data_IF_809879330774
#
_entry.id   IF_809879330774
#
_cell.length_a   1.000
_cell.length_b   1.000
_cell.length_c   1.000
_cell.angle_alpha   90.00
_cell.angle_beta   90.00
_cell.angle_gamma   90.00
#
_symmetry.space_group_name_H-M   'P 1'
#
loop_
_entity.id
_entity.type
_entity.pdbx_description
1 polymer ?
#
# COMPACT_ATOMS: atom_id res chain seq x y z
N UNK A 1 -6.72 62.92 -11.50
CA UNK A 1 -6.72 63.46 -10.45
C UNK A 1 -8.42 65.05 -10.83
N UNK A 2 -9.26 63.90 -9.82
CA UNK A 2 -10.62 64.92 -9.71
C UNK A 2 -11.41 63.86 -8.66
N UNK A 3 -11.98 64.01 -7.51
CA UNK A 3 -12.36 63.84 -6.52
C UNK A 3 -14.06 64.13 -6.94
N UNK A 4 -15.17 63.52 -6.95
CA UNK A 4 -16.77 64.20 -6.73
C UNK A 4 -17.39 62.94 -6.03
N UNK A 5 -17.31 63.20 -4.30
CA UNK A 5 -18.32 62.02 -3.60
C UNK A 5 -20.02 63.14 -3.73
N UNK A 6 -21.02 62.56 -3.79
CA UNK A 6 -22.34 62.84 -3.14
C UNK A 6 -23.47 61.97 -2.64
N UNK A 7 -23.57 62.15 -1.53
CA UNK A 7 -24.23 61.50 -0.91
C UNK A 7 -25.41 61.62 -0.99
N UNK A 8 -26.33 60.53 -0.32
CA UNK A 8 -28.10 60.74 0.00
C UNK A 8 -28.69 59.61 0.32
N UNK A 9 -29.71 60.17 1.83
CA UNK A 9 -30.28 58.99 1.99
C UNK A 9 -31.84 59.18 2.05
N UNK A 10 -32.41 58.12 2.54
CA UNK A 10 -33.97 57.62 2.47
C UNK A 10 -34.85 58.05 2.06
N UNK A 11 -36.02 57.34 1.48
CA UNK A 11 -37.18 57.18 1.69
C UNK A 11 -37.94 56.11 1.74
N UNK A 12 -38.68 55.26 1.78
CA UNK A 12 -39.67 54.12 1.92
C UNK A 12 -40.93 54.77 1.37
N UNK A 13 -41.99 54.08 0.85
CA UNK A 13 -42.95 53.56 1.55
C UNK A 13 -43.65 51.69 1.36
N UNK A 14 -43.70 51.32 2.69
CA UNK A 14 -44.71 50.08 2.44
C UNK A 14 -46.11 50.18 2.11
N UNK A 15 -46.58 49.03 1.57
CA UNK A 15 -47.82 48.96 1.81
C UNK A 15 -48.49 47.74 1.50
N UNK A 16 -48.93 47.04 2.31
CA UNK A 16 -50.01 45.55 2.17
C UNK A 16 -50.45 44.59 1.73
N UNK A 17 -49.97 43.66 2.23
CA UNK A 17 -50.60 41.85 2.05
C UNK A 17 -52.24 41.84 1.84
N UNK A 18 -52.79 41.30 1.39
CA UNK A 18 -53.32 40.00 2.07
C UNK A 18 -53.20 38.96 1.03
N UNK A 19 -53.39 37.70 1.61
CA UNK A 19 -52.90 36.00 2.00
C UNK A 19 -54.39 35.32 0.85
N UNK A 20 -53.68 34.54 0.02
CA UNK A 20 -54.45 33.57 -0.29
C UNK A 20 -53.46 32.26 -0.38
N UNK A 21 -53.70 31.24 0.48
CA UNK A 21 -52.65 30.15 0.48
C UNK A 21 -53.41 28.94 -0.87
N UNK A 22 -52.44 28.25 -1.40
CA UNK A 22 -52.47 27.10 -1.86
C UNK A 22 -51.23 25.96 -2.33
N UNK A 23 -51.30 24.80 -0.98
CA UNK A 23 -50.75 23.70 -1.49
C UNK A 23 -49.38 23.64 -2.10
N UNK A 24 -48.27 23.22 -1.65
CA UNK A 24 -47.10 22.84 -2.01
C UNK A 24 -47.41 21.04 -2.24
N UNK A 25 -47.27 20.85 -3.81
CA UNK A 25 -47.31 19.54 -4.32
C UNK A 25 -45.90 19.90 -5.20
N UNK A 26 -44.66 18.73 -4.98
CA UNK A 26 -43.94 18.24 -5.69
C UNK A 26 -43.43 18.45 -7.23
N UNK A 27 -42.08 18.73 -7.31
CA UNK A 27 -41.54 18.44 -8.65
C UNK A 27 -40.02 19.10 -8.19
N UNK A 28 -39.31 17.92 -7.84
CA UNK A 28 -38.13 17.07 -8.59
C UNK A 28 -37.36 17.57 -9.00
N UNK A 29 -35.92 18.05 -8.33
CA UNK A 29 -34.80 18.30 -8.87
C UNK A 29 -33.85 17.64 -8.34
N UNK A 30 -33.33 16.39 -8.65
CA UNK A 30 -32.68 15.29 -8.08
C UNK A 30 -30.81 16.31 -8.57
N UNK A 31 -30.60 16.84 -7.45
CA UNK A 31 -28.80 16.74 -7.44
C UNK A 31 -28.68 15.16 -6.79
N UNK A 32 -27.78 14.50 -7.47
CA UNK A 32 -27.17 13.11 -7.17
C UNK A 32 -25.91 13.96 -6.40
N UNK A 33 -25.92 14.17 -4.97
CA UNK A 33 -24.91 14.33 -4.33
C UNK A 33 -24.77 12.87 -3.80
N UNK A 34 -24.12 12.11 -4.64
CA UNK A 34 -23.41 10.48 -3.80
C UNK A 34 -22.79 11.33 -2.88
N UNK A 35 -23.18 10.50 -1.50
CA UNK A 35 -22.66 10.69 -0.44
C UNK A 35 -20.95 10.72 -0.43
N UNK A 36 -20.00 11.46 0.36
CA UNK A 36 -19.01 10.75 1.07
C UNK A 36 -18.99 9.98 2.07
N UNK A 37 -18.97 8.82 1.75
CA UNK A 37 -18.96 7.66 2.67
C UNK A 37 -17.81 6.83 2.30
N UNK A 38 -16.57 7.03 2.64
CA UNK A 38 -15.59 5.80 2.36
C UNK A 38 -16.02 5.31 4.34
N UNK A 39 -16.30 4.18 4.44
CA UNK A 39 -16.66 3.71 5.86
C UNK A 39 -15.21 3.74 6.57
N UNK A 40 -15.53 4.61 7.62
CA UNK A 40 -14.90 5.28 8.80
C UNK A 40 -14.53 4.06 9.35
N UNK A 41 -14.72 2.55 9.00
CA UNK A 41 -15.06 1.56 9.47
C UNK A 41 -14.09 0.76 8.86
N UNK A 42 -12.65 0.61 8.46
CA UNK A 42 -12.03 -0.29 7.64
C UNK A 42 -11.03 -1.51 8.78
N UNK A 43 -11.77 -0.32 10.45
CA UNK A 43 -10.77 -1.08 11.16
C UNK A 43 -11.76 -1.25 12.62
N UNK A 44 -12.71 -1.26 13.11
CA UNK A 44 -13.71 -1.45 13.74
C UNK A 44 -13.95 -2.99 14.88
N UNK A 45 -12.96 -3.49 14.06
CA UNK A 45 -13.36 -4.56 15.12
C UNK A 45 -12.27 -5.05 15.59
N UNK A 46 -12.06 -5.07 17.15
CA UNK A 46 -11.07 -5.00 18.33
C UNK A 46 -11.12 -6.89 17.80
N UNK A 47 -9.56 -7.11 18.09
CA UNK A 47 -9.75 -9.29 17.78
C UNK A 47 -10.12 -9.54 19.13
N UNK A 48 -11.15 -10.19 19.13
CA UNK A 48 -10.96 -11.19 20.05
C UNK A 48 -10.34 -12.27 20.41
N UNK A 49 -9.71 -12.03 21.43
CA UNK A 49 -8.66 -12.81 21.96
C UNK A 49 -8.72 -14.08 22.97
N UNK A 50 -9.24 -15.25 22.07
CA UNK A 50 -9.90 -16.60 22.60
C UNK A 50 -8.53 -16.99 23.03
N UNK A 51 -8.60 -17.49 24.25
CA UNK A 51 -7.95 -17.93 24.77
C UNK A 51 -7.52 -19.31 24.83
N UNK A 52 -6.91 -19.86 23.62
CA UNK A 52 -5.96 -20.73 22.81
C UNK A 52 -5.41 -20.34 21.70
N UNK A 53 -4.03 -20.16 21.89
CA UNK A 53 -3.39 -19.53 20.60
C UNK A 53 -3.55 -19.99 19.31
N UNK A 54 -4.39 -20.01 18.91
CA UNK A 54 -4.60 -19.85 17.41
C UNK A 54 -5.01 -18.92 16.40
N UNK A 55 -4.19 -18.00 15.23
CA UNK A 55 -4.60 -16.89 14.43
C UNK A 55 -5.52 -17.54 14.08
N UNK A 56 -6.77 -17.70 13.27
CA UNK A 56 -7.98 -17.65 12.76
C UNK A 56 -8.05 -16.55 11.63
N UNK A 57 -7.01 -16.94 10.48
CA UNK A 57 -7.23 -16.08 9.51
C UNK A 57 -8.39 -16.37 8.45
N UNK A 58 -9.24 -15.42 8.13
CA UNK A 58 -10.58 -15.93 7.34
C UNK A 58 -10.91 -15.33 6.15
N UNK A 59 -10.42 -16.30 5.13
CA UNK A 59 -10.89 -16.20 3.75
C UNK A 59 -10.23 -15.58 2.72
N UNK A 60 -9.44 -16.78 1.39
CA UNK A 60 -9.79 -17.32 0.96
C UNK A 60 -9.11 -18.89 -0.13
N UNK A 61 -9.83 -19.91 0.26
CA UNK A 61 -9.11 -21.14 -0.22
C UNK A 61 -9.09 -21.52 -1.77
N UNK A 62 -7.53 -21.48 -2.04
CA UNK A 62 -7.52 -22.75 -3.60
C UNK A 62 -7.15 -23.91 -3.01
N UNK A 63 -7.30 -24.53 -3.67
CA UNK A 63 -6.57 -26.36 -3.45
C UNK A 63 -6.16 -26.55 -4.59
N UNK A 64 -4.82 -27.38 -4.36
CA UNK A 64 -4.43 -28.02 -5.71
C UNK A 64 -3.25 -28.90 -4.48
N UNK A 65 -3.99 -30.10 -5.56
CA UNK A 65 -2.92 -31.34 -4.83
C UNK A 65 -1.39 -32.10 -5.19
N UNK A 66 -0.92 -32.90 -4.51
CA UNK A 66 0.13 -33.25 -4.00
C UNK A 66 0.48 -34.58 -5.25
N UNK A 67 1.58 -34.15 -5.49
CA UNK A 67 2.39 -35.36 -5.94
C UNK A 67 3.93 -35.29 -5.82
N UNK A 68 4.30 -37.03 -5.04
CA UNK A 68 5.83 -36.44 -4.35
C UNK A 68 6.70 -37.28 -5.44
N UNK A 69 7.77 -36.75 -5.67
CA UNK A 69 8.55 -37.81 -5.22
C UNK A 69 10.48 -36.84 -4.77
N UNK A 70 10.93 -35.93 -4.17
CA UNK A 70 12.08 -35.31 -3.57
C UNK A 70 11.90 -34.41 -2.18
N UNK A 71 11.00 -34.81 -1.15
CA UNK A 71 10.71 -33.71 -0.54
C UNK A 71 10.91 -33.84 0.61
N UNK A 72 12.29 -34.61 1.16
CA UNK A 72 12.90 -34.74 2.19
C UNK A 72 13.71 -33.50 2.18
N UNK A 73 14.74 -33.20 1.44
CA UNK A 73 16.18 -32.53 1.54
C UNK A 73 15.10 -31.20 1.36
N UNK A 74 14.99 -30.74 0.20
CA UNK A 74 13.76 -29.40 0.24
C UNK A 74 13.63 -28.86 1.66
N UNK A 75 12.16 -29.60 2.27
CA UNK A 75 11.75 -29.37 3.32
C UNK A 75 12.51 -28.94 4.63
N UNK A 76 13.62 -29.58 4.68
CA UNK A 76 14.84 -29.09 5.39
C UNK A 76 15.46 -27.94 5.38
N UNK A 77 15.60 -27.66 3.90
CA UNK A 77 16.38 -26.24 3.98
C UNK A 77 15.11 -25.06 3.80
N UNK A 78 13.73 -25.31 3.20
CA UNK A 78 13.20 -24.49 3.32
C UNK A 78 12.91 -24.05 5.24
N UNK A 79 12.89 -25.14 6.01
CA UNK A 79 12.60 -24.64 7.41
C UNK A 79 13.81 -24.44 8.00
N UNK A 80 14.83 -24.74 7.62
CA UNK A 80 16.26 -23.57 8.35
C UNK A 80 16.12 -22.21 7.93
N UNK A 81 16.23 -21.52 6.53
CA UNK A 81 16.04 -20.49 6.13
C UNK A 81 14.96 -19.69 6.39
N UNK A 82 13.90 -20.16 6.67
CA UNK A 82 12.79 -19.40 7.69
C UNK A 82 13.12 -19.24 9.21
N UNK A 83 13.84 -20.65 9.45
CA UNK A 83 14.35 -20.12 11.10
C UNK A 83 15.69 -19.33 11.19
N UNK A 84 16.61 -19.11 10.40
CA UNK A 84 17.36 -17.84 10.25
C UNK A 84 16.36 -16.47 10.47
N UNK A 85 15.12 -16.59 9.21
CA UNK A 85 14.52 -14.80 9.17
C UNK A 85 14.48 -15.14 10.58
N UNK A 86 13.31 -15.74 11.08
CA UNK A 86 12.48 -15.47 12.23
C UNK A 86 13.84 -15.33 13.58
N UNK A 87 15.02 -15.78 13.71
CA UNK A 87 16.13 -15.34 14.51
C UNK A 87 16.36 -14.08 13.96
N UNK A 88 16.78 -13.89 12.40
CA UNK A 88 17.23 -12.18 12.62
C UNK A 88 16.06 -10.97 12.79
N UNK A 89 14.99 -11.80 12.75
CA UNK A 89 13.73 -10.73 12.90
C UNK A 89 13.51 -10.68 14.33
N UNK A 90 13.68 -11.53 15.60
CA UNK A 90 14.02 -11.69 17.05
C UNK A 90 15.14 -10.84 17.54
N UNK A 91 16.10 -10.70 16.90
CA UNK A 91 17.53 -9.80 17.10
C UNK A 91 17.41 -8.40 16.65
N UNK A 92 16.81 -8.02 15.86
CA UNK A 92 16.71 -6.02 15.32
C UNK A 92 14.84 -5.71 16.28
N UNK A 93 13.88 -6.84 16.48
CA UNK A 93 12.57 -6.72 16.30
C UNK A 93 12.43 -5.37 18.24
N UNK A 94 13.28 -5.38 19.14
CA UNK A 94 13.52 -4.58 20.22
C UNK A 94 13.92 -3.19 19.53
N UNK A 95 14.79 -3.18 18.73
CA UNK A 95 15.07 -1.72 18.34
C UNK A 95 13.65 -1.25 17.32
N UNK A 96 13.11 -1.44 16.65
CA UNK A 96 11.83 -1.59 15.96
C UNK A 96 10.87 -0.64 17.19
N UNK A 97 10.94 -1.04 18.15
CA UNK A 97 9.40 -0.37 19.22
C UNK A 97 8.17 -0.37 18.57
N UNK A 98 7.86 -1.33 17.54
CA UNK A 98 6.15 -1.64 16.78
C UNK A 98 6.66 0.05 16.00
N UNK A 99 7.55 0.27 15.04
CA UNK A 99 7.69 0.95 13.89
C UNK A 99 7.31 0.03 12.34
N UNK A 100 6.17 0.64 12.01
CA UNK A 100 5.71 -0.10 10.79
C UNK A 100 6.62 -0.48 9.42
N UNK A 101 6.70 -1.04 8.73
CA UNK A 101 7.59 -1.40 7.34
C UNK A 101 6.64 -1.21 6.33
N UNK A 102 6.70 0.07 5.58
CA UNK A 102 6.19 0.05 4.32
C UNK A 102 6.83 -0.69 2.80
N UNK A 103 6.47 -1.51 2.69
CA UNK A 103 7.40 -2.49 1.12
C UNK A 103 6.80 -1.45 0.14
N UNK A 104 7.73 -0.38 -0.69
CA UNK A 104 7.10 0.17 -1.78
C UNK A 104 7.81 -0.33 -3.37
N UNK A 105 7.63 -0.03 -4.34
CA UNK A 105 7.69 -1.03 -5.92
C UNK A 105 6.74 -1.35 -6.16
N UNK A 106 6.46 -1.51 -7.83
CA UNK A 106 6.08 -1.87 -8.65
C UNK A 106 5.27 -3.64 -8.06
N UNK A 107 4.19 -3.32 -8.21
CA UNK A 107 3.26 -4.83 -7.76
C UNK A 107 3.96 -6.17 -8.58
N UNK A 108 4.09 -7.23 -7.32
CA UNK A 108 4.77 -8.01 -8.36
C UNK A 108 4.87 -8.99 -7.11
N UNK A 109 5.47 -10.52 -7.43
CA UNK A 109 5.19 -11.70 -6.61
C UNK A 109 6.08 -12.09 -5.61
N UNK A 110 7.39 -11.15 -5.68
CA UNK A 110 8.59 -11.35 -4.92
C UNK A 110 8.00 -10.30 -3.48
N UNK A 111 7.26 -8.62 -3.85
CA UNK A 111 7.18 -8.36 -2.94
C UNK A 111 5.96 -8.47 -2.08
N UNK A 112 5.14 -9.11 -2.47
CA UNK A 112 3.50 -9.87 -1.74
C UNK A 112 4.12 -10.26 -0.93
N UNK A 113 5.02 -11.93 -1.16
CA UNK A 113 5.29 -13.08 -0.24
C UNK A 113 6.23 -12.58 1.10
N UNK A 114 7.42 -11.62 0.40
CA UNK A 114 8.64 -11.00 1.12
C UNK A 114 7.72 -10.68 2.25
N UNK A 115 6.45 -9.66 1.87
CA UNK A 115 5.75 -8.91 2.94
C UNK A 115 4.99 -9.95 4.02
N UNK A 116 4.49 -10.53 3.30
CA UNK A 116 3.79 -11.72 4.10
C UNK A 116 4.73 -12.36 5.19
N UNK A 117 6.20 -13.21 4.55
CA UNK A 117 6.93 -13.77 5.77
C UNK A 117 7.87 -12.47 6.48
N UNK A 118 8.43 -11.09 6.16
CA UNK A 118 8.46 -10.14 6.86
C UNK A 118 7.14 -10.12 7.99
N UNK A 119 6.32 -10.11 8.10
CA UNK A 119 5.09 -9.72 9.11
C UNK A 119 5.11 -11.01 9.64
N UNK A 120 4.89 -12.42 9.25
CA UNK A 120 5.10 -13.31 10.40
C UNK A 120 6.51 -13.68 11.35
N UNK A 121 7.70 -13.41 10.64
CA UNK A 121 8.66 -13.33 11.21
C UNK A 121 9.12 -11.85 12.36
N UNK A 122 8.35 -11.01 11.99
CA UNK A 122 8.48 -10.03 13.30
C UNK A 122 7.11 -9.98 13.59
N UNK A 123 6.31 -10.98 14.12
CA UNK A 123 4.80 -10.91 14.74
C UNK A 123 4.24 -9.54 14.76
N UNK A 124 4.00 -8.76 13.33
CA UNK A 124 3.61 -7.84 12.33
C UNK A 124 2.06 -8.53 12.08
N UNK A 125 1.41 -7.67 11.56
CA UNK A 125 0.29 -7.46 11.35
C UNK A 125 0.54 -6.96 9.45
N UNK A 126 -0.25 -8.12 8.79
CA UNK A 126 0.12 -7.75 6.89
C UNK A 126 -1.05 -7.28 6.75
N UNK A 127 -0.80 -5.94 5.66
CA UNK A 127 -1.86 -5.31 5.02
C UNK A 127 -0.99 -5.53 3.26
N UNK A 128 -1.84 -5.27 2.65
CA UNK A 128 -1.83 -4.42 1.07
C UNK A 128 -2.86 -3.41 1.03
N UNK A 129 -2.19 -2.33 0.85
CA UNK A 129 -3.00 -1.03 0.87
C UNK A 129 -3.88 -1.23 -0.84
N UNK A 130 -3.27 -1.44 -2.12
CA UNK A 130 -4.44 -1.74 -2.87
C UNK A 130 -5.42 -2.64 -3.16
N UNK A 131 -5.09 -4.06 -1.98
CA UNK A 131 -6.30 -4.78 -2.13
C UNK A 131 -7.42 -4.26 -0.45
N UNK A 132 -7.12 -3.27 0.16
CA UNK A 132 -7.95 -2.44 1.26
C UNK A 132 -8.98 -1.35 0.52
N UNK A 133 -8.15 -0.85 -0.72
CA UNK A 133 -8.80 0.25 -1.37
C UNK A 133 -9.87 -0.14 -2.40
N UNK A 134 -9.22 -1.56 -3.25
CA UNK A 134 -10.22 -2.42 -3.58
C UNK A 134 -11.70 -2.97 -2.73
N UNK A 135 -11.36 -3.26 -2.03
CA UNK A 135 -12.22 -3.71 -0.64
C UNK A 135 -13.55 -2.63 -0.83
N UNK A 136 -13.09 -1.63 -0.33
CA UNK A 136 -13.68 -0.86 -0.10
C UNK A 136 -15.06 0.00 -1.33
N UNK A 137 -14.34 -0.80 -2.08
CA UNK A 137 -14.94 -0.77 -3.41
C UNK A 137 -16.47 -1.79 -3.74
N UNK A 138 -15.60 -2.95 -3.16
CA UNK A 138 -16.42 -4.35 -3.37
C UNK A 138 -15.75 -5.10 -3.85
N UNK A 139 -14.23 -4.98 -4.33
CA UNK A 139 -13.87 -5.57 -4.68
C UNK A 139 -12.87 -4.80 -6.42
N UNK A 140 -12.23 -5.66 -6.74
CA UNK A 140 -11.41 -5.11 -8.03
C UNK A 140 -11.87 -5.03 -8.83
N UNK A 141 -12.94 -5.52 -9.51
CA UNK A 141 -14.24 -5.09 -10.82
C UNK A 141 -14.94 -3.57 -10.36
N UNK A 142 -15.20 -3.84 -9.52
CA UNK A 142 -15.77 -2.58 -8.67
C UNK A 142 -14.94 -1.15 -9.05
N UNK A 143 -13.69 -1.27 -8.09
CA UNK A 143 -12.88 -0.49 -7.88
C UNK A 143 -12.29 -0.35 -9.69
N UNK A 144 -12.13 -1.15 -10.54
CA UNK A 144 -12.19 -0.36 -12.54
C UNK A 144 -12.81 0.35 -12.54
N UNK A 145 -14.30 0.00 -12.22
CA UNK A 145 -15.58 0.46 -13.17
C UNK A 145 -15.80 1.92 -12.17
N UNK A 146 -15.04 1.77 -11.05
CA UNK A 146 -15.28 3.58 -10.29
C UNK A 146 -14.18 4.38 -10.66
N UNK A 147 -12.92 3.88 -10.72
CA UNK A 147 -11.91 4.74 -11.33
C UNK A 147 -12.43 6.12 -12.50
N UNK A 148 -13.17 4.64 -13.80
CA UNK A 148 -13.57 5.33 -14.87
C UNK A 148 -14.30 6.33 -14.81
N UNK A 149 -15.40 6.83 -13.38
CA UNK A 149 -16.70 7.36 -13.31
C UNK A 149 -15.65 8.44 -12.23
N UNK A 150 -14.76 8.56 -11.25
CA UNK A 150 -13.62 9.08 -10.14
C UNK A 150 -12.61 8.52 -10.41
N UNK A 151 -11.50 8.93 -11.07
CA UNK A 151 -10.21 8.97 -10.88
C UNK A 151 -9.75 9.61 -9.77
N UNK A 152 -10.28 10.80 -9.41
CA UNK A 152 -9.70 11.85 -8.40
C UNK A 152 -10.33 11.11 -6.91
N UNK A 153 -11.55 10.51 -6.79
CA UNK A 153 -11.86 9.89 -5.65
C UNK A 153 -11.21 8.61 -5.16
N UNK A 154 -10.92 7.61 -6.17
CA UNK A 154 -9.72 6.58 -5.92
C UNK A 154 -8.49 7.14 -5.65
N UNK A 155 -7.94 7.89 -6.12
CA UNK A 155 -6.34 8.83 -5.37
C UNK A 155 -6.89 8.97 -4.19
N UNK A 156 -7.83 9.34 -3.40
CA UNK A 156 -8.40 9.99 -2.26
C UNK A 156 -8.07 9.20 -1.56
N UNK A 157 -8.85 8.01 -2.09
CA UNK A 157 -9.34 6.87 -1.16
C UNK A 157 -7.66 6.25 -0.87
N UNK A 158 -6.58 6.02 -1.86
CA UNK A 158 -5.32 5.76 -1.74
C UNK A 158 -4.80 6.16 -0.13
N UNK A 159 -4.81 7.47 -0.55
CA UNK A 159 -4.49 8.41 0.22
C UNK A 159 -5.20 8.50 1.64
N UNK A 160 -6.13 7.99 1.63
CA UNK A 160 -6.91 7.65 3.53
C UNK A 160 -6.61 6.28 3.84
N UNK A 161 -6.57 5.09 2.92
CA UNK A 161 -6.20 4.30 3.47
C UNK A 161 -4.68 3.82 3.68
N UNK A 162 -3.98 4.92 2.97
CA UNK A 162 -2.34 4.73 3.68
C UNK A 162 -2.51 5.48 4.91
N UNK A 163 -3.19 6.79 5.19
CA UNK A 163 -2.74 7.71 6.30
C UNK A 163 -3.24 6.77 7.23
N UNK A 164 -4.68 5.55 7.79
CA UNK A 164 -4.71 4.58 8.39
C UNK A 164 -4.10 3.89 8.98
N UNK A 165 -3.25 3.32 7.60
CA UNK A 165 -2.11 2.50 8.19
C UNK A 165 -1.00 3.45 9.04
N UNK A 166 -0.49 4.26 7.86
CA UNK A 166 0.19 5.23 9.11
C UNK A 166 0.30 5.63 10.51
N UNK A 167 -1.00 5.50 10.66
CA UNK A 167 -1.30 5.77 12.01
C UNK A 167 -1.12 4.39 13.66
N UNK A 168 -0.77 3.18 12.74
CA UNK A 168 -0.89 2.60 13.72
C UNK A 168 0.90 2.06 13.39
N UNK A 169 0.68 0.72 14.81
CA UNK A 169 2.06 0.19 14.93
C UNK A 169 2.04 -0.89 14.49
N UNK A 170 3.64 -1.70 14.09
CA UNK A 170 3.47 -2.89 14.16
C UNK A 170 2.63 -3.57 13.02
N UNK A 171 2.93 -2.82 11.75
CA UNK A 171 2.60 -3.47 10.40
C UNK A 171 3.56 -3.55 9.40
N UNK A 172 3.66 -4.63 8.38
CA UNK A 172 4.20 -4.38 6.90
C UNK A 172 3.22 -4.51 5.89
N UNK A 173 3.48 -3.31 5.61
CA UNK A 173 2.80 -2.70 4.75
C UNK A 173 3.17 -3.30 3.34
N UNK A 174 2.85 -3.63 1.97
CA UNK A 174 2.87 -3.60 0.54
C UNK A 174 1.84 -2.15 -0.01
N UNK A 175 2.88 -1.71 -0.11
CA UNK A 175 1.98 -0.56 -0.11
C UNK A 175 2.06 0.00 -2.25
N UNK A 176 1.39 -0.06 -2.73
CA UNK A 176 1.22 0.48 -4.14
C UNK A 176 1.74 1.09 -4.49
N UNK A 177 1.94 1.60 -6.26
CA UNK A 177 2.26 2.20 -6.93
C UNK A 177 1.57 4.11 -6.51
N UNK A 178 0.46 4.19 -5.99
CA UNK A 178 -0.31 5.38 -5.44
C UNK A 178 0.39 5.86 -4.74
N UNK A 179 1.05 5.09 -3.53
CA UNK A 179 1.88 5.53 -2.48
C UNK A 179 3.02 6.63 -2.53
N UNK A 180 3.75 6.56 -3.71
CA UNK A 180 4.11 7.27 -3.98
C UNK A 180 4.42 8.29 -5.00
N UNK A 181 3.48 9.05 -5.27
CA UNK A 181 2.60 9.53 -6.66
C UNK A 181 2.48 10.91 -6.08
N UNK A 182 2.27 10.73 -4.19
CA UNK A 182 2.03 12.60 -3.51
C UNK A 182 2.83 12.59 -3.02
N UNK A 183 3.23 13.60 -2.58
CA UNK A 183 3.89 14.43 -1.44
C UNK A 183 3.29 14.38 0.08
N UNK A 184 1.83 13.98 0.03
CA UNK A 184 0.84 13.31 1.58
C UNK A 184 1.28 12.18 1.61
N UNK A 185 1.04 11.21 0.71
CA UNK A 185 1.71 10.10 0.64
C UNK A 185 2.96 9.49 0.87
N UNK A 186 4.09 10.12 0.29
CA UNK A 186 5.03 9.95 0.98
C UNK A 186 5.67 10.27 2.37
N UNK A 187 4.97 11.89 2.91
CA UNK A 187 5.04 11.96 3.72
C UNK A 187 4.56 11.08 4.93
N UNK A 188 3.42 10.23 4.66
CA UNK A 188 2.78 9.42 5.22
C UNK A 188 3.52 7.82 5.25
N UNK A 189 4.04 7.73 4.57
CA UNK A 189 5.38 6.49 4.32
C UNK A 189 6.41 7.40 5.39
N UNK A 190 6.70 8.05 5.66
CA UNK A 190 7.92 8.29 7.24
C UNK A 190 7.63 8.17 8.09
N UNK A 191 6.35 8.26 8.69
CA UNK A 191 5.65 7.40 9.70
C UNK A 191 6.39 5.95 10.56
N UNK A 192 6.89 5.33 8.95
CA UNK A 192 7.30 4.15 9.36
C UNK A 192 8.67 3.80 8.95
N UNK A 193 9.16 2.78 8.34
CA UNK A 193 10.71 2.64 7.87
C UNK A 193 9.66 2.03 6.03
N UNK A 194 10.39 2.86 5.19
CA UNK A 194 10.09 2.82 3.66
C UNK A 194 11.32 1.80 3.21
N UNK A 195 10.70 0.53 2.43
CA UNK A 195 12.30 -0.01 1.46
C UNK A 195 11.31 -0.78 0.38
N UNK A 196 12.21 0.08 -0.86
CA UNK A 196 12.03 -0.31 -2.43
C UNK A 196 12.16 -1.76 -2.51
N UNK A 197 11.32 -2.19 -2.73
CA UNK A 197 12.00 -3.79 -3.36
C UNK A 197 11.70 -3.31 -5.17
N UNK A 198 13.04 -3.39 -5.78
CA UNK A 198 13.45 -3.47 -7.31
C UNK A 198 13.40 -4.62 -7.47
N UNK A 199 12.92 -4.95 -8.69
CA UNK A 199 12.23 -6.14 -9.69
C UNK A 199 12.46 -5.83 -10.94
N UNK A 200 13.34 -6.45 -11.84
CA UNK A 200 13.35 -6.32 -12.98
C UNK A 200 11.81 -6.42 -13.77
N UNK A 201 11.29 -5.28 -14.60
CA UNK A 201 10.17 -4.92 -15.21
C UNK A 201 10.16 -6.46 -16.27
N UNK A 202 11.13 -7.17 -16.74
CA UNK A 202 10.61 -8.29 -17.75
C UNK A 202 10.21 -9.76 -17.06
N UNK A 203 10.46 -9.43 -15.61
CA UNK A 203 10.02 -10.57 -14.67
C UNK A 203 8.51 -10.34 -14.27
N UNK A 204 8.35 -8.74 -14.05
CA UNK A 204 7.07 -8.77 -13.56
C UNK A 204 6.21 -8.89 -14.70
N UNK A 205 6.54 -8.31 -16.05
CA UNK A 205 5.93 -8.65 -17.27
C UNK A 205 5.43 -9.91 -17.82
N UNK A 206 6.27 -10.81 -17.17
CA UNK A 206 6.18 -12.08 -17.24
C UNK A 206 4.97 -13.03 -16.50
N UNK A 207 5.15 -12.69 -14.86
CA UNK A 207 3.84 -12.82 -14.23
C UNK A 207 2.51 -12.42 -14.20
N UNK A 208 2.82 -10.94 -15.09
CA UNK A 208 1.45 -10.86 -15.27
C UNK A 208 0.15 -11.62 -16.64
N UNK A 209 1.75 -12.04 -17.61
CA UNK A 209 1.16 -12.75 -18.63
C UNK A 209 0.78 -14.05 -18.52
N UNK A 210 1.21 -14.59 -17.43
CA UNK A 210 0.99 -15.84 -17.17
C UNK A 210 0.01 -15.81 -15.82
N UNK A 211 -1.12 -15.06 -15.54
CA UNK A 211 -1.82 -14.66 -14.88
C UNK A 211 -1.28 -15.12 -13.21
N UNK A 212 -0.41 -14.85 -13.20
CA UNK A 212 0.79 -15.07 -11.28
C UNK A 212 0.55 -13.74 -10.82
N UNK A 213 0.65 -12.75 -11.07
CA UNK A 213 0.08 -11.68 -10.27
C UNK A 213 -0.81 -10.35 -11.21
N UNK A 214 -1.93 -10.00 -10.72
CA UNK A 214 -2.70 -8.54 -11.04
C UNK A 214 -1.87 -7.87 -10.29
N UNK A 215 -1.77 -6.50 -11.32
CA UNK A 215 -1.96 -4.71 -10.70
C UNK A 215 -3.17 -4.92 -10.08
N UNK A 216 -2.83 -3.61 -9.38
CA UNK A 216 -3.62 -2.87 -9.05
C UNK A 216 -4.93 -2.37 -9.85
N UNK A 217 -6.40 -2.05 -9.76
CA UNK A 217 -7.43 -1.36 -10.40
C UNK A 217 -6.59 -0.23 -11.26
N UNK A 218 -5.87 0.53 -10.68
CA UNK A 218 -5.32 1.52 -11.05
C UNK A 218 -4.25 1.57 -12.15
N UNK A 219 -3.72 0.74 -12.38
CA UNK A 219 -2.83 0.42 -12.83
C UNK A 219 -2.39 -1.05 -13.59
N UNK A 220 -3.60 -1.59 -13.54
CA UNK A 220 -4.04 -3.20 -14.72
C UNK A 220 -3.66 -2.53 -16.32
N UNK A 221 -3.34 -3.41 -16.90
CA UNK A 221 -2.84 -2.87 -17.91
C UNK A 221 -4.49 -3.56 -19.20
N UNK A 222 -4.26 -2.10 -20.11
CA UNK A 222 -5.10 -2.11 -20.94
C UNK A 222 -5.07 -3.31 -22.19
N UNK A 223 -3.93 -3.82 -22.47
CA UNK A 223 -3.64 -5.23 -23.22
C UNK A 223 -2.73 -6.33 -22.75
N UNK A 224 -3.07 -7.70 -23.60
CA UNK A 224 -2.63 -8.83 -23.19
C UNK A 224 -1.08 -8.95 -24.03
N UNK A 225 -1.03 -7.88 -24.92
CA UNK A 225 0.06 -8.39 -25.71
C UNK A 225 1.77 -7.72 -25.44
N UNK A 226 2.85 -8.76 -25.20
CA UNK A 226 4.06 -9.09 -23.92
C UNK A 226 4.63 -7.67 -24.26
N UNK A 227 4.76 -7.03 -25.77
CA UNK A 227 5.29 -6.03 -25.70
C UNK A 227 4.37 -4.47 -25.16
N UNK A 228 3.53 -5.07 -25.32
CA UNK A 228 2.49 -3.80 -24.42
C UNK A 228 2.60 -3.51 -23.67
N UNK A 229 2.38 -4.80 -22.49
CA UNK A 229 2.59 -4.87 -21.08
C UNK A 229 3.99 -4.39 -20.33
N UNK A 230 4.68 -4.99 -21.09
CA UNK A 230 6.09 -3.96 -21.05
C UNK A 230 6.20 -2.92 -21.04
N UNK A 231 6.03 -1.87 -22.26
CA UNK A 231 5.96 -0.60 -22.54
C UNK A 231 5.17 -0.23 -21.34
N UNK A 232 3.61 -0.49 -21.18
CA UNK A 232 3.04 0.18 -19.41
C UNK A 232 3.76 0.32 -18.96
N UNK A 233 3.89 -1.18 -17.96
CA UNK A 233 4.86 -1.13 -16.83
C UNK A 233 6.01 -0.39 -16.60
N UNK A 234 6.50 -0.13 -17.83
CA UNK A 234 7.75 0.85 -17.74
C UNK A 234 7.59 2.33 -18.08
N UNK A 235 6.47 2.55 -18.47
CA UNK A 235 5.65 3.63 -18.29
C UNK A 235 5.18 4.64 -16.64
N UNK A 236 4.53 3.08 -15.94
CA UNK A 236 4.21 3.10 -14.63
C UNK A 236 5.57 3.21 -13.88
N UNK A 237 6.61 1.89 -13.98
CA UNK A 237 8.08 2.52 -13.33
C UNK A 237 8.71 3.94 -13.41
N UNK A 238 8.49 4.44 -14.47
CA UNK A 238 9.28 5.66 -15.16
C UNK A 238 8.66 6.70 -13.96
N UNK A 239 7.13 6.58 -14.13
CA UNK A 239 6.34 7.83 -13.62
C UNK A 239 6.54 7.64 -11.95
N UNK A 240 7.00 6.39 -10.90
CA UNK A 240 6.67 6.11 -10.17
C UNK A 240 8.32 6.42 -9.28
N UNK A 241 8.99 6.50 -10.19
CA UNK A 241 10.46 6.11 -9.47
C UNK A 241 11.15 6.95 -9.25
N UNK A 242 10.70 8.34 -9.20
CA UNK A 242 11.50 9.43 -8.25
C UNK A 242 10.65 9.15 -6.68
N UNK A 243 9.29 8.99 -6.75
CA UNK A 243 8.48 8.41 -5.89
C UNK A 243 9.26 7.46 -4.54
N UNK A 244 9.79 6.04 -5.52
CA UNK A 244 10.43 4.95 -4.74
C UNK A 244 12.14 5.74 -4.20
N UNK A 245 12.81 5.69 -4.68
CA UNK A 245 13.99 6.61 -4.52
C UNK A 245 14.08 7.47 -3.28
N UNK A 246 12.66 8.14 -2.86
CA UNK A 246 12.87 8.58 -1.60
C UNK A 246 12.55 7.70 -0.76
N UNK A 247 12.48 6.32 -0.74
CA UNK A 247 12.56 5.13 0.51
C UNK A 247 14.15 4.79 1.37
N UNK A 248 14.02 4.89 2.56
CA UNK A 248 14.99 4.73 3.48
C UNK A 248 15.85 3.57 3.12
N UNK A 249 15.34 2.91 2.14
CA UNK A 249 16.45 1.87 1.89
C UNK A 249 16.36 1.36 0.37
N UNK A 250 17.16 0.75 -0.09
CA UNK A 250 16.65 -0.36 -1.75
C UNK A 250 16.84 -1.45 -1.89
N UNK A 251 16.09 -2.76 -1.74
CA UNK A 251 16.46 -3.79 -1.92
C UNK A 251 16.93 -4.35 -3.61
N UNK A 252 17.24 -4.38 -4.19
CA UNK A 252 17.23 -5.02 -5.31
C UNK A 252 17.47 -6.25 -5.47
N UNK A 253 16.66 -6.82 -6.68
CA UNK A 253 17.02 -8.45 -6.54
C UNK A 253 18.06 -8.66 -7.70
N UNK A 254 18.44 -7.88 -8.55
CA UNK A 254 19.55 -8.30 -9.26
C UNK A 254 20.78 -8.22 -8.33
N UNK A 255 20.89 -7.20 -6.92
CA UNK A 255 21.77 -7.10 -6.18
C UNK A 255 22.17 -8.32 -5.56
N UNK A 256 20.82 -8.72 -4.86
CA UNK A 256 20.74 -10.04 -3.84
C UNK A 256 21.36 -11.03 -4.60
N UNK A 257 20.64 -11.51 -6.04
CA UNK A 257 21.26 -12.69 -6.82
C UNK A 257 22.63 -12.59 -7.04
N UNK A 258 23.26 -11.29 -7.37
CA UNK A 258 24.50 -10.98 -7.79
C UNK A 258 25.56 -11.51 -6.46
N UNK A 259 25.33 -11.04 -4.71
CA UNK A 259 25.73 -11.80 -3.91
C UNK A 259 25.46 -12.77 -3.37
N UNK A 260 24.74 -13.47 -3.56
CA UNK A 260 24.48 -14.75 -3.17
C UNK A 260 25.14 -15.94 -4.37
N UNK A 261 25.34 -15.53 -5.61
CA UNK A 261 26.08 -16.24 -6.47
C UNK A 261 25.37 -16.77 -7.07
N UNK A 262 24.03 -16.48 -7.50
CA UNK A 262 22.80 -16.70 -8.76
C UNK A 262 23.11 -16.12 -9.94
N UNK A 263 23.21 -17.25 -11.02
CA UNK A 263 23.26 -16.86 -12.32
C UNK A 263 21.77 -16.46 -13.01
N UNK A 264 20.80 -16.71 -12.62
CA UNK A 264 19.37 -16.17 -13.05
C UNK A 264 18.69 -15.81 -11.61
N UNK A 265 17.88 -14.69 -11.93
CA UNK A 265 16.99 -14.28 -10.84
C UNK A 265 16.02 -14.46 -10.54
N UNK A 266 15.77 -15.69 -10.93
CA UNK A 266 14.41 -16.68 -10.81
C UNK A 266 14.70 -17.04 -9.26
N UNK A 267 15.92 -17.59 -9.54
CA UNK A 267 16.49 -18.77 -8.34
C UNK A 267 16.79 -17.75 -7.12
N UNK A 268 16.52 -16.81 -7.16
CA UNK A 268 16.23 -15.40 -5.57
C UNK A 268 15.30 -15.66 -4.82
N UNK A 269 14.86 -16.59 -3.73
CA UNK A 269 14.17 -16.39 -3.10
C UNK A 269 13.44 -15.44 -2.29
N UNK A 270 11.80 -15.60 -2.30
CA UNK A 270 11.67 -14.62 -1.18
C UNK A 270 12.03 -14.44 -0.13
N UNK A 271 12.56 -15.39 0.33
CA UNK A 271 13.24 -15.85 1.51
C UNK A 271 14.45 -14.91 1.68
N UNK A 272 15.35 -15.18 0.33
CA UNK A 272 16.59 -14.48 0.35
C UNK A 272 16.03 -12.52 0.64
N UNK A 273 15.52 -12.27 -0.52
CA UNK A 273 15.10 -10.84 -0.03
C UNK A 273 14.63 -10.44 1.37
N UNK A 274 13.90 -11.00 1.79
CA UNK A 274 13.00 -11.16 3.27
C UNK A 274 14.56 -11.49 4.04
N UNK A 275 15.47 -12.02 3.89
CA UNK A 275 16.61 -12.15 4.70
C UNK A 275 17.36 -10.37 4.61
N UNK A 276 17.14 -9.66 3.45
CA UNK A 276 18.10 -9.26 3.22
C UNK A 276 17.34 -7.68 3.57
N UNK A 277 16.43 -7.79 3.67
CA UNK A 277 15.30 -6.49 4.01
C UNK A 277 15.47 -6.36 5.47
N UNK A 278 16.06 -7.45 6.31
CA UNK A 278 15.75 -7.26 7.82
C UNK A 278 17.14 -7.15 8.42
N UNK A 279 18.38 -7.18 7.23
CA UNK A 279 19.38 -6.73 7.61
C UNK A 279 19.43 -5.23 7.38
N UNK A 280 19.08 -4.76 6.84
CA UNK A 280 19.05 -3.67 6.37
C UNK A 280 17.80 -2.71 7.18
N UNK A 281 16.96 -2.92 7.35
CA UNK A 281 16.51 -2.59 8.46
C UNK A 281 17.03 -2.21 9.91
N UNK A 282 17.99 -3.74 9.83
CA UNK A 282 18.88 -3.83 11.27
C UNK A 282 19.80 -2.58 11.25
N UNK A 283 20.41 -2.47 9.79
CA UNK A 283 21.05 -1.53 9.65
C UNK A 283 20.65 0.00 9.81
N UNK A 284 19.51 0.41 9.11
CA UNK A 284 19.00 1.73 9.68
C UNK A 284 18.59 2.09 10.71
N UNK A 285 17.91 0.85 12.06
CA UNK A 285 18.22 1.34 12.91
C UNK A 285 19.14 1.72 14.09
N UNK A 286 20.18 0.85 13.68
CA UNK A 286 21.49 1.29 14.45
C UNK A 286 21.98 2.61 13.91
N UNK A 287 21.73 2.95 13.15
CA UNK A 287 22.08 4.51 12.48
C UNK A 287 21.44 5.34 13.20
N UNK A 288 20.03 5.37 12.95
CA UNK A 288 19.21 6.27 13.59
C UNK A 288 19.60 6.03 15.31
N UNK A 289 19.76 5.49 16.06
CA UNK A 289 20.30 5.18 17.37
C UNK A 289 21.77 6.15 17.73
N UNK A 290 22.58 5.80 16.71
CA UNK A 290 24.21 6.41 16.71
C UNK A 290 23.55 7.90 16.62
N UNK A 291 23.05 8.33 15.58
CA UNK A 291 22.33 9.98 15.33
C UNK A 291 22.04 10.12 16.40
N UNK A 292 20.98 9.80 17.26
CA UNK A 292 19.89 10.26 18.22
C UNK A 292 21.37 10.32 19.43
N UNK A 293 22.08 9.37 19.83
CA UNK A 293 22.85 9.33 20.63
C UNK A 293 24.34 10.76 20.90
N UNK A 294 24.27 11.24 19.45
CA UNK A 294 25.26 12.08 19.04
C UNK A 294 24.46 13.16 18.99
N UNK A 295 23.19 13.42 18.87
CA UNK A 295 22.07 14.63 19.33
C UNK A 295 22.21 14.94 20.91
N UNK A 296 22.58 14.16 21.53
CA UNK A 296 21.95 14.55 23.09
C UNK A 296 23.17 15.59 23.94
N UNK A 297 22.06 16.81 24.45
CA UNK A 297 23.19 17.63 24.22
C UNK A 297 24.12 17.23 26.22
N UNK A 298 24.91 17.47 26.22
CA UNK A 298 26.05 17.01 27.42
C UNK A 298 25.41 18.02 28.53
#
# INVERSE_FOLDING_TARGET
MEIIHASGSCISPAWNHPSLGYQFSRISARTHVYPRVFPSLIFSAKPKISARGELISTTTCAILENSTSDSVATKAVEDDELLAIKKQASEISPDLRGTSIFLVGITNSYKLSLGRILADALRYYYFDSDSLVEEAYGGKTAAISYIERDEEGYLASETEVLKQLSSMGRLVVCAGNGAVKSATNLALLRHGISIWIDVPLDLVAREILEDRIQLSASDTPICNSSSEVLAQLTALYNSARSGYSTADATISLQKVASQLGYDELDAVTSEDLCMEVLKEVGRLMRVKKMMEEAARPF
#
